data_IF_446046367746
#
_entry.id   IF_446046367746
#
_cell.length_a   1.000
_cell.length_b   1.000
_cell.length_c   1.000
_cell.angle_alpha   90.00
_cell.angle_beta   90.00
_cell.angle_gamma   90.00
#
_symmetry.space_group_name_H-M   'P 1'
#
loop_
_entity.id
_entity.type
_entity.pdbx_description
1 polymer ?
#
# COMPACT_ATOMS: atom_id res chain seq x y z
N UNK A 1 11.73 -3.80 18.60
CA UNK A 1 10.87 -4.81 17.91
C UNK A 1 11.67 -5.57 16.92
N UNK A 2 11.22 -7.01 16.97
CA UNK A 2 11.77 -7.39 15.65
C UNK A 2 11.42 -7.50 14.22
N UNK A 3 12.40 -6.58 13.64
CA UNK A 3 11.61 -6.02 12.35
C UNK A 3 10.82 -6.50 11.62
N UNK A 4 10.44 -8.03 11.52
CA UNK A 4 9.56 -8.73 10.98
C UNK A 4 8.49 -8.14 11.32
N UNK A 5 7.73 -8.27 12.67
CA UNK A 5 6.79 -7.38 13.58
C UNK A 5 6.09 -6.16 12.87
N UNK A 6 7.08 -5.58 12.61
CA UNK A 6 6.71 -3.87 11.80
C UNK A 6 6.59 -4.55 10.75
N UNK A 7 7.02 -4.66 9.84
CA UNK A 7 6.86 -5.02 8.42
C UNK A 7 5.27 -5.92 8.55
N UNK A 8 5.27 -7.12 8.64
CA UNK A 8 3.65 -7.68 9.06
C UNK A 8 2.68 -6.91 9.32
N UNK A 9 2.86 -6.12 10.40
CA UNK A 9 1.66 -4.50 10.48
C UNK A 9 1.73 -4.27 9.68
N UNK A 10 2.82 -3.47 8.71
CA UNK A 10 2.69 -2.88 7.63
C UNK A 10 1.62 -3.04 6.66
N UNK A 11 2.20 -4.45 6.35
CA UNK A 11 1.48 -5.50 5.64
C UNK A 11 0.03 -5.21 5.30
N UNK A 12 -0.66 -6.21 6.78
CA UNK A 12 -1.54 -6.30 7.23
C UNK A 12 -2.16 -5.07 6.76
N UNK A 13 -2.04 -3.60 7.25
CA UNK A 13 -2.72 -2.27 7.23
C UNK A 13 -2.56 -2.09 5.52
N UNK A 14 -1.91 -2.19 4.64
CA UNK A 14 -1.86 -2.32 3.29
C UNK A 14 -3.14 -2.80 2.84
N UNK A 15 -3.16 -4.45 3.60
CA UNK A 15 -4.42 -5.26 2.83
C UNK A 15 -5.75 -4.90 3.76
N UNK A 16 -5.86 -4.22 4.54
CA UNK A 16 -7.42 -4.27 4.53
C UNK A 16 -7.88 -2.61 4.54
N UNK A 17 -6.67 -1.82 4.13
CA UNK A 17 -6.85 -0.39 3.62
C UNK A 17 -7.03 0.01 2.14
N UNK A 18 -6.29 -1.20 1.45
CA UNK A 18 -5.91 -0.52 0.23
C UNK A 18 -6.17 -1.64 -0.58
N UNK A 19 -5.75 -2.75 -0.69
CA UNK A 19 -6.30 -3.48 -1.28
C UNK A 19 -7.60 -4.82 -1.18
N UNK A 20 -7.64 -4.68 0.02
CA UNK A 20 -9.33 -5.65 0.33
C UNK A 20 -10.31 -5.06 -0.01
N UNK A 21 -10.38 -3.91 -0.07
CA UNK A 21 -11.84 -2.92 -0.29
C UNK A 21 -11.93 -2.82 -1.84
N UNK A 22 -10.77 -3.41 -2.84
CA UNK A 22 -10.88 -3.00 -4.13
C UNK A 22 -11.44 -4.96 -4.63
N UNK A 23 -10.10 -5.36 -3.84
CA UNK A 23 -10.63 -7.17 -4.06
C UNK A 23 -12.17 -7.74 -3.74
N UNK A 24 -12.41 -7.31 -2.39
CA UNK A 24 -14.38 -7.83 -2.38
C UNK A 24 -15.16 -7.31 -3.31
N UNK A 25 -14.58 -5.64 -4.28
CA UNK A 25 -15.64 -5.40 -4.75
C UNK A 25 -16.55 -6.04 -5.67
N UNK A 26 -18.07 -6.58 -5.66
CA UNK A 26 -18.57 -7.86 -6.72
C UNK A 26 -18.04 -7.47 -8.30
N UNK A 27 -18.07 -8.04 -8.43
CA UNK A 27 -18.00 -7.32 -10.27
C UNK A 27 -19.21 -7.63 -10.65
N UNK A 28 -20.12 -8.53 -10.47
CA UNK A 28 -21.79 -8.75 -10.18
C UNK A 28 -22.28 -7.55 -9.57
N UNK A 29 -21.77 -6.49 -8.89
CA UNK A 29 -22.37 -5.28 -8.51
C UNK A 29 -22.45 -4.09 -9.30
N UNK A 30 -21.22 -3.83 -10.16
CA UNK A 30 -21.22 -2.95 -11.26
C UNK A 30 -21.76 -3.56 -12.62
N UNK A 31 -22.18 -2.38 -13.38
CA UNK A 31 -22.61 -2.23 -14.61
C UNK A 31 -22.14 -3.56 -15.52
N UNK A 32 -21.95 -4.18 -16.58
CA UNK A 32 -21.37 -4.59 -17.18
C UNK A 32 -20.33 -3.74 -18.21
N UNK A 33 -20.68 -2.83 -18.50
CA UNK A 33 -19.24 -2.11 -19.25
C UNK A 33 -18.27 -1.67 -18.31
N UNK A 34 -18.58 -1.76 -17.22
CA UNK A 34 -17.34 -1.56 -15.98
C UNK A 34 -17.16 -2.81 -15.10
N UNK A 35 -17.44 -3.94 -15.79
CA UNK A 35 -17.44 -5.10 -14.60
C UNK A 35 -15.97 -5.39 -15.35
N UNK A 36 -15.40 -5.81 -16.58
CA UNK A 36 -14.15 -5.80 -17.42
C UNK A 36 -12.84 -4.90 -16.84
N UNK A 37 -13.28 -3.75 -16.85
CA UNK A 37 -12.45 -2.59 -16.15
C UNK A 37 -12.05 -2.98 -14.54
N UNK A 38 -13.36 -3.32 -13.68
CA UNK A 38 -12.89 -3.78 -12.15
C UNK A 38 -12.42 -5.09 -12.20
N UNK A 39 -12.78 -6.20 -13.08
CA UNK A 39 -11.52 -7.00 -12.97
C UNK A 39 -10.08 -6.67 -13.42
N UNK A 40 -10.30 -6.26 -14.36
CA UNK A 40 -8.25 -5.33 -14.50
C UNK A 40 -8.15 -4.60 -13.16
N UNK A 41 -8.62 -4.00 -12.62
CA UNK A 41 -8.05 -3.08 -11.49
C UNK A 41 -7.94 -3.95 -10.65
N UNK A 42 -9.12 -5.35 -10.19
CA UNK A 42 -8.68 -6.01 -9.32
C UNK A 42 -6.94 -7.05 -9.17
N UNK A 43 -7.06 -7.29 -11.01
CA UNK A 43 -6.10 -8.16 -11.34
C UNK A 43 -4.48 -7.01 -10.20
N UNK A 44 -4.62 -5.91 -11.07
CA UNK A 44 -3.23 -5.05 -10.74
C UNK A 44 -3.24 -4.98 -9.35
N UNK A 45 -4.11 -4.42 -8.79
CA UNK A 45 -4.05 -4.54 -7.00
C UNK A 45 -3.75 -6.07 -6.12
N UNK A 46 -4.19 -7.26 -6.70
CA UNK A 46 -3.12 -8.33 -7.04
C UNK A 46 -1.67 -8.37 -6.74
N UNK A 47 -1.62 -7.93 -8.32
CA UNK A 47 -0.02 -8.11 -8.54
C UNK A 47 1.13 -7.10 -7.29
N UNK A 48 0.43 -6.11 -7.13
CA UNK A 48 0.78 -4.93 -6.40
C UNK A 48 0.75 -5.52 -4.55
N UNK A 49 -0.29 -6.18 -4.05
CA UNK A 49 -0.25 -6.69 -3.20
C UNK A 49 0.94 -7.81 -3.30
N UNK A 50 1.08 -8.77 -3.69
CA UNK A 50 1.92 -9.66 -3.84
C UNK A 50 3.57 -8.64 -3.95
N UNK A 51 3.51 -7.96 -4.66
CA UNK A 51 4.97 -6.83 -4.50
C UNK A 51 5.04 -6.60 -2.94
N UNK A 52 4.15 -6.27 -2.24
CA UNK A 52 4.71 -5.62 -1.17
C UNK A 52 5.06 -6.69 -0.24
N UNK A 53 4.21 -8.05 -0.36
CA UNK A 53 4.43 -9.21 0.21
C UNK A 53 5.87 -9.82 -0.04
N UNK A 54 6.68 -9.07 -0.57
CA UNK A 54 7.75 -9.84 -1.22
C UNK A 54 9.01 -8.55 -0.69
N UNK A 55 8.93 -7.74 0.08
CA UNK A 55 9.41 -6.77 0.94
C UNK A 55 10.12 -7.65 1.89
N UNK A 56 11.62 -7.04 2.20
CA UNK A 56 12.49 -8.17 3.24
C UNK A 56 12.27 -7.52 4.76
N UNK A 57 11.85 -6.50 4.77
CA UNK A 57 11.40 -5.49 5.52
C UNK A 57 10.76 -4.47 5.65
N UNK A 58 9.91 -4.06 6.75
CA UNK A 58 9.37 -3.03 7.13
C UNK A 58 9.62 -1.31 6.19
N UNK A 59 10.99 -1.08 6.30
CA UNK A 59 11.75 -0.10 5.75
C UNK A 59 11.77 -0.49 4.12
N UNK A 60 11.51 -1.47 3.55
CA UNK A 60 11.66 -1.63 2.34
C UNK A 60 10.13 -1.87 2.41
N UNK A 61 8.80 -2.28 2.52
CA UNK A 61 7.61 -1.68 2.31
C UNK A 61 7.68 0.00 2.70
N UNK A 62 7.95 0.45 3.28
CA UNK A 62 7.88 2.11 3.18
C UNK A 62 8.46 2.64 2.35
N UNK A 63 9.47 1.63 1.24
CA UNK A 63 9.93 2.24 -0.21
C UNK A 63 9.35 2.11 -0.90
N UNK A 64 8.94 0.92 -1.01
CA UNK A 64 8.11 0.42 -1.94
C UNK A 64 7.12 1.51 -2.19
N UNK A 65 6.14 1.46 -1.29
CA UNK A 65 5.00 2.53 -0.96
C UNK A 65 5.22 3.66 -1.41
N UNK A 66 6.69 4.14 -1.00
CA UNK A 66 6.93 6.04 -1.37
C UNK A 66 6.87 5.89 -2.81
N UNK A 67 7.74 4.83 -2.98
CA UNK A 67 7.81 4.51 -4.77
C UNK A 67 6.60 4.47 -5.32
N UNK A 68 6.03 3.90 -5.14
CA UNK A 68 4.28 3.82 -5.68
C UNK A 68 3.88 4.93 -5.93
N UNK A 69 3.51 5.87 -4.74
CA UNK A 69 2.48 7.05 -4.78
C UNK A 69 3.81 7.76 -5.69
N UNK A 70 4.92 7.52 -6.30
CA UNK A 70 5.08 8.49 -7.30
C UNK A 70 5.44 8.01 -8.93
N UNK A 71 4.76 7.02 -9.18
CA UNK A 71 4.87 5.69 -9.98
C UNK A 71 4.09 6.18 -10.74
N UNK A 72 4.43 6.28 -12.54
CA UNK A 72 3.00 6.88 -13.54
C UNK A 72 2.26 5.57 -13.42
N UNK A 73 2.57 4.41 -13.12
CA UNK A 73 1.55 3.16 -13.09
C UNK A 73 0.76 3.24 -12.36
N UNK A 74 1.08 4.17 -11.16
CA UNK A 74 0.24 3.93 -9.80
C UNK A 74 -0.88 5.04 -10.39
N UNK A 75 -0.09 6.23 -11.18
CA UNK A 75 -1.79 7.53 -11.45
C UNK A 75 -2.68 6.50 -12.15
N UNK A 76 -2.31 5.55 -13.24
CA UNK A 76 -3.66 4.65 -13.89
C UNK A 76 -4.61 4.22 -13.00
N UNK A 77 -4.14 3.50 -12.27
CA UNK A 77 -4.64 2.74 -11.38
C UNK A 77 -5.53 3.77 -10.32
N UNK A 78 -4.74 4.84 -9.61
CA UNK A 78 -5.72 6.01 -8.45
C UNK A 78 -6.41 6.27 -9.69
N UNK A 79 -6.38 6.81 -10.86
CA UNK A 79 -7.59 7.72 -11.48
C UNK A 79 -8.51 6.19 -11.55
N UNK A 80 -8.47 5.27 -11.50
CA UNK A 80 -9.89 4.30 -11.77
C UNK A 80 -10.48 3.66 -10.45
N UNK A 81 -9.75 4.02 -9.36
CA UNK A 81 -9.93 4.02 -8.09
C UNK A 81 -10.96 5.07 -7.73
N UNK A 82 -10.75 6.38 -7.60
CA UNK A 82 -11.30 7.45 -7.96
C UNK A 82 -12.98 7.83 -8.73
N UNK A 83 -12.86 7.01 -10.32
CA UNK A 83 -13.59 6.90 -10.79
C UNK A 83 -15.00 5.74 -10.28
N UNK A 84 -14.23 4.78 -9.40
CA UNK A 84 -14.54 3.85 -8.60
C UNK A 84 -15.52 4.23 -6.89
N UNK A 85 -15.15 5.66 -6.90
CA UNK A 85 -15.48 6.10 -5.53
C UNK A 85 -14.32 5.48 -4.40
N UNK A 86 -13.07 4.29 -4.81
CA UNK A 86 -12.48 3.88 -4.13
C UNK A 86 -11.47 4.60 -3.31
N UNK A 87 -10.70 4.12 -1.98
CA UNK A 87 -9.73 4.74 -1.17
C UNK A 87 -8.65 4.62 -2.41
N UNK A 88 -7.42 5.59 -2.38
CA UNK A 88 -6.30 5.56 -3.23
C UNK A 88 -4.86 4.95 -2.56
N UNK A 89 -4.08 4.74 -2.82
CA UNK A 89 -2.88 4.42 -1.92
C UNK A 89 -2.52 6.60 -1.47
N UNK A 90 -2.73 7.38 -2.81
CA UNK A 90 -2.73 8.59 -2.21
C UNK A 90 -3.27 9.23 -1.09
N UNK A 91 -4.49 8.73 -0.97
CA UNK A 91 -5.54 9.00 0.42
C UNK A 91 -4.96 8.28 1.89
N UNK A 92 -4.22 7.41 1.56
CA UNK A 92 -4.14 6.67 2.76
C UNK A 92 -2.31 6.80 3.21
N UNK A 93 -1.94 8.16 2.57
CA UNK A 93 -0.22 8.04 2.31
C UNK A 93 0.22 8.65 3.86
N UNK A 94 -0.64 9.73 4.40
CA UNK A 94 -0.19 10.45 6.13
C UNK A 94 -0.72 9.40 6.67
N UNK A 95 -1.95 8.42 6.74
CA UNK A 95 -2.07 7.26 7.98
C UNK A 95 -1.26 6.41 7.67
N UNK A 96 -0.35 5.86 6.61
CA UNK A 96 0.61 4.65 6.15
C UNK A 96 1.71 5.52 7.24
N UNK A 97 2.43 6.44 6.89
CA UNK A 97 3.44 7.02 7.31
C UNK A 97 3.64 7.33 8.87
N UNK A 98 2.21 7.57 9.04
CA UNK A 98 2.31 7.66 10.67
C UNK A 98 1.85 6.40 11.41
N UNK A 99 1.89 5.51 10.88
CA UNK A 99 1.78 3.77 11.15
C UNK A 99 3.24 3.41 11.13
N UNK A 100 4.41 3.91 10.11
CA UNK A 100 5.20 3.28 9.97
C UNK A 100 6.38 4.09 10.96
N UNK A 101 5.72 5.54 11.45
CA UNK A 101 6.84 6.70 12.47
C UNK A 101 6.26 5.78 13.99
N UNK A 102 4.79 5.77 14.18
CA UNK A 102 4.84 4.54 15.56
C UNK A 102 5.76 3.31 15.67
N UNK A 103 5.64 2.57 14.49
CA UNK A 103 6.81 1.61 14.35
C UNK A 103 8.08 1.58 14.46
N UNK A 104 8.72 2.67 14.93
CA UNK A 104 9.96 3.14 14.31
C UNK A 104 10.77 2.83 13.54
N UNK A 105 9.60 3.11 12.67
CA UNK A 105 10.12 2.43 10.89
C UNK A 105 10.63 3.76 9.99
N UNK A 106 11.66 4.45 9.94
CA UNK A 106 12.21 5.43 9.25
C UNK A 106 12.73 5.58 7.83
N UNK A 107 12.48 6.50 7.20
CA UNK A 107 13.22 6.06 5.43
C UNK A 107 14.80 6.49 5.91
N UNK A 108 15.70 5.58 6.39
CA UNK A 108 17.08 5.70 6.04
C UNK A 108 17.50 4.84 7.34
N UNK A 109 18.24 3.81 7.12
CA UNK A 109 19.09 3.26 7.92
C UNK A 109 19.87 4.30 8.48
N UNK A 110 19.94 4.05 10.10
CA UNK A 110 20.74 4.78 10.78
C UNK A 110 20.18 4.80 12.50
N UNK A 111 20.93 3.72 13.06
CA UNK A 111 20.77 3.82 14.57
C UNK A 111 20.39 4.70 15.63
N UNK A 112 19.84 5.00 16.93
CA UNK A 112 20.03 6.15 17.17
C UNK A 112 21.92 6.73 17.45
N UNK A 113 21.92 7.41 16.89
CA UNK A 113 23.39 8.57 17.21
C UNK A 113 23.57 8.08 18.72
N UNK A 114 23.98 7.51 19.47
CA UNK A 114 24.59 7.86 20.67
C UNK A 114 24.67 8.88 21.28
N UNK A 115 24.21 9.26 22.62
CA UNK A 115 24.63 10.46 23.02
C UNK A 115 25.98 10.52 23.27
N UNK A 116 26.86 11.36 22.60
CA UNK A 116 28.36 11.89 23.43
C UNK A 116 28.72 12.57 24.39
N UNK A 117 28.60 11.79 25.60
CA UNK A 117 29.37 12.47 26.88
C UNK A 117 30.89 12.70 26.62
#
# INVERSE_FOLDING_TARGET
MPHDIARDWMLHWLDQHAFHPVLQLDAEAVPAMQRQELRALQHRVLIQADRFRQADSAGAVLTRFRHDLRSTRMREVERRLRALRLPTIGDLHLSFEDLAAGLGVESGGGGPASEQE
#
